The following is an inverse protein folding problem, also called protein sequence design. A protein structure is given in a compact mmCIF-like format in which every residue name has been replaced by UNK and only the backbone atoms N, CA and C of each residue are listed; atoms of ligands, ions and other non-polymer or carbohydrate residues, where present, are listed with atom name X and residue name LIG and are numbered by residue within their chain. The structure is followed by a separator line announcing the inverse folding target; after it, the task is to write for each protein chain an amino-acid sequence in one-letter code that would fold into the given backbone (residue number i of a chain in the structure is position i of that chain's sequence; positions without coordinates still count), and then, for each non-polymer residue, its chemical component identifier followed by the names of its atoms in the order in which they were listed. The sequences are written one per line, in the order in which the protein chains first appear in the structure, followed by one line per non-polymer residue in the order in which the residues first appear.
data_IF_137179152831
#
_entry.id   IF_137179152831
#
_cell.length_a   1.000
_cell.length_b   1.000
_cell.length_c   1.000
_cell.angle_alpha   90.00
_cell.angle_beta   90.00
_cell.angle_gamma   90.00
#
_symmetry.space_group_name_H-M   'P 1'
#
loop_
_entity.id
_entity.type
_entity.pdbx_description
1 polymer ?
#
# COMPACT_ATOMS: atom_id res chain seq x y z
N UNK A 1 2.26 -4.98 20.74
CA UNK A 1 2.33 -4.16 19.64
C UNK A 1 2.47 -5.02 18.50
N UNK A 2 1.67 -5.16 17.44
CA UNK A 2 1.76 -5.50 16.65
C UNK A 2 2.10 -4.58 15.24
N UNK A 3 2.76 -5.01 14.07
CA UNK A 3 3.34 -4.12 13.22
C UNK A 3 2.57 -4.61 12.23
N UNK A 4 2.33 -3.57 11.26
CA UNK A 4 1.76 -3.70 9.84
C UNK A 4 2.33 -3.31 8.96
N UNK A 5 2.35 -3.98 7.34
CA UNK A 5 2.71 -3.67 6.47
C UNK A 5 1.78 -3.32 5.13
N UNK A 6 2.20 -2.17 4.74
CA UNK A 6 1.53 -1.93 3.42
C UNK A 6 2.39 -2.00 2.60
N UNK A 7 1.77 -2.43 1.60
CA UNK A 7 2.36 -3.29 -0.20
C UNK A 7 1.77 -2.12 -1.22
N UNK A 8 2.41 -1.43 -1.70
CA UNK A 8 1.51 -0.63 -2.53
C UNK A 8 2.43 -0.62 -4.38
N UNK A 9 1.57 -0.28 -5.36
CA UNK A 9 1.97 -0.19 -6.76
C UNK A 9 0.90 0.64 -7.21
N UNK A 10 1.89 1.33 -8.03
CA UNK A 10 1.07 2.71 -8.56
C UNK A 10 1.04 1.80 -10.71
N UNK A 11 0.40 1.48 -11.44
CA UNK A 11 0.58 0.94 -12.85
C UNK A 11 0.47 2.76 -14.02
N UNK A 12 1.50 2.85 -14.56
CA UNK A 12 1.07 3.99 -14.79
C UNK A 12 1.33 3.81 -16.49
N UNK A 13 0.10 4.88 -17.35
CA UNK A 13 0.58 4.99 -18.65
C UNK A 13 2.04 5.17 -19.07
N UNK A 14 2.85 4.18 -20.33
CA UNK A 14 4.22 5.05 -20.47
C UNK A 14 3.79 6.04 -21.13
N UNK A 15 5.09 7.16 -20.07
CA UNK A 15 5.48 8.45 -21.00
C UNK A 15 5.86 8.29 -22.05
N UNK A 16 6.45 9.70 -22.66
CA UNK A 16 6.60 9.99 -24.29
C UNK A 16 7.76 9.09 -24.22
N UNK A 17 8.73 8.50 -23.44
CA UNK A 17 10.31 8.51 -23.19
C UNK A 17 9.83 6.48 -23.22
N UNK A 18 8.67 6.27 -22.80
CA UNK A 18 8.64 5.08 -22.36
C UNK A 18 9.15 4.41 -20.82
N UNK A 19 8.88 5.66 -19.83
CA UNK A 19 8.92 5.33 -18.51
C UNK A 19 7.41 4.80 -18.11
N UNK A 20 7.44 4.19 -17.29
CA UNK A 20 6.46 3.63 -16.45
C UNK A 20 6.87 3.79 -15.05
N UNK A 21 5.08 3.91 -14.24
CA UNK A 21 5.31 3.95 -12.74
C UNK A 21 6.52 3.81 -12.07
N UNK A 22 6.75 3.95 -10.67
CA UNK A 22 7.51 3.20 -9.63
C UNK A 22 7.19 2.01 -9.43
N UNK A 23 8.47 1.35 -9.34
CA UNK A 23 8.32 -0.40 -9.15
C UNK A 23 7.53 -0.10 -7.68
N UNK A 24 7.05 -1.78 -7.47
CA UNK A 24 5.98 -1.60 -6.41
C UNK A 24 6.81 -1.87 -4.97
N UNK A 25 6.47 -1.03 -3.76
CA UNK A 25 6.99 -0.94 -2.76
C UNK A 25 6.53 -1.20 -1.79
N UNK A 26 6.98 -1.67 -0.42
CA UNK A 26 6.54 -2.07 0.75
C UNK A 26 7.00 -0.83 1.70
N UNK A 27 5.72 -0.96 3.00
CA UNK A 27 6.37 -0.31 4.12
C UNK A 27 6.13 -0.53 5.37
N UNK A 28 6.59 -0.82 6.46
CA UNK A 28 6.31 -1.44 7.58
C UNK A 28 5.84 -0.14 8.85
N UNK A 29 4.74 -0.45 9.63
CA UNK A 29 4.80 0.72 10.82
C UNK A 29 3.91 0.13 11.96
N UNK A 30 3.62 0.88 13.34
CA UNK A 30 3.16 -0.19 14.21
C UNK A 30 1.28 0.26 14.34
N UNK A 31 0.95 -0.54 15.37
CA UNK A 31 -0.80 -0.81 15.23
C UNK A 31 -1.04 0.61 15.84
N UNK A 32 -0.19 1.76 16.39
CA UNK A 32 -0.84 2.41 16.64
C UNK A 32 -0.58 4.10 16.16
N UNK A 33 -1.38 5.20 15.58
CA UNK A 33 -1.00 6.18 15.22
C UNK A 33 -0.95 7.09 16.84
N UNK A 34 0.69 7.64 16.81
CA UNK A 34 0.54 8.39 17.52
C UNK A 34 0.25 10.17 17.81
N UNK A 35 0.02 10.52 16.39
CA UNK A 35 -0.24 11.90 16.50
C UNK A 35 -1.63 12.00 16.95
N UNK A 36 -2.70 10.77 16.66
CA UNK A 36 -4.36 10.81 16.50
C UNK A 36 -4.90 10.02 17.62
N UNK A 37 -4.11 9.45 18.33
CA UNK A 37 -4.36 8.35 19.47
C UNK A 37 -5.77 7.18 18.91
N UNK A 38 -5.14 7.23 18.16
CA UNK A 38 -5.94 6.11 16.65
C UNK A 38 -5.28 4.83 16.66
N UNK A 39 -5.99 3.87 16.06
CA UNK A 39 -5.52 2.84 15.29
C UNK A 39 -4.85 3.48 14.36
N UNK A 40 -3.48 2.71 13.26
CA UNK A 40 -3.00 3.25 12.36
C UNK A 40 -4.07 2.40 11.43
N UNK A 41 -4.78 1.10 11.60
CA UNK A 41 -5.45 0.05 10.70
C UNK A 41 -6.44 1.49 10.41
N UNK A 42 -7.42 1.98 11.66
CA UNK A 42 -8.32 3.19 10.87
C UNK A 42 -7.91 4.19 10.44
N UNK A 43 -6.55 4.89 10.83
CA UNK A 43 -6.13 5.98 10.29
C UNK A 43 -5.69 5.55 8.47
N UNK A 44 -5.34 4.88 8.68
CA UNK A 44 -5.28 4.32 6.98
C UNK A 44 -6.12 3.43 6.26
N UNK A 45 -7.32 3.30 6.85
CA UNK A 45 -9.05 2.91 5.91
C UNK A 45 -9.03 4.10 5.45
N UNK A 46 -9.09 5.41 6.65
CA UNK A 46 -9.97 7.03 6.16
C UNK A 46 -9.34 7.14 5.20
N UNK A 47 -7.53 6.80 4.93
CA UNK A 47 -6.94 7.92 3.88
C UNK A 47 -7.16 6.78 2.22
N UNK A 48 -7.73 5.33 2.40
CA UNK A 48 -7.82 5.00 1.40
C UNK A 48 -9.01 4.52 1.22
N UNK A 49 -10.12 4.83 2.11
CA UNK A 49 -11.51 4.78 1.68
C UNK A 49 -12.11 5.82 0.73
N UNK A 50 -11.34 7.02 0.78
CA UNK A 50 -12.20 8.19 -0.14
C UNK A 50 -11.05 8.46 -1.10
N UNK A 51 -11.11 8.09 -2.28
CA UNK A 51 -10.05 9.03 -3.61
C UNK A 51 -10.36 8.66 -4.91
N UNK A 52 -12.26 9.19 -5.40
CA UNK A 52 -12.07 9.53 -6.86
C UNK A 52 -11.05 10.08 -7.13
N UNK A 53 -10.32 11.00 -6.79
CA UNK A 53 -9.09 12.08 -7.33
C UNK A 53 -8.17 10.96 -7.89
N UNK A 54 -7.88 9.49 -7.45
CA UNK A 54 -6.96 8.70 -8.33
C UNK A 54 -6.95 7.96 -9.82
N UNK A 55 -8.28 7.77 -10.02
CA UNK A 55 -8.72 7.79 -11.41
C UNK A 55 -9.09 8.30 -12.57
N UNK A 56 -8.61 9.70 -12.23
CA UNK A 56 -8.94 10.99 -13.17
C UNK A 56 -7.35 11.21 -14.25
N UNK A 57 -6.28 10.25 -13.50
CA UNK A 57 -5.40 10.69 -14.84
C UNK A 57 -4.92 9.19 -15.62
N UNK A 58 -6.09 8.10 -15.43
CA UNK A 58 -5.57 7.18 -15.74
C UNK A 58 -4.99 5.87 -15.13
N UNK A 59 -4.13 6.76 -13.73
CA UNK A 59 -3.45 5.66 -13.14
C UNK A 59 -3.96 4.50 -12.34
N UNK A 60 -3.25 3.17 -11.76
CA UNK A 60 -4.19 2.44 -11.74
C UNK A 60 -3.33 2.14 -10.42
N UNK A 61 -3.62 2.49 -9.64
CA UNK A 61 -3.26 2.00 -7.98
C UNK A 61 -3.78 1.36 -7.21
N UNK A 62 -3.10 -0.06 -6.10
CA UNK A 62 -3.45 -0.88 -5.55
C UNK A 62 -2.31 -0.40 -4.37
N UNK A 63 -3.12 -0.72 -2.76
CA UNK A 63 -2.37 -0.82 -1.53
C UNK A 63 -3.09 -1.56 -0.69
N UNK A 64 -2.79 -2.34 -0.64
CA UNK A 64 -2.65 -3.75 0.35
C UNK A 64 -2.13 -3.34 1.50
N UNK A 65 -2.54 -3.89 2.82
CA UNK A 65 -2.76 -3.81 4.31
C UNK A 65 -2.78 -5.36 4.66
N UNK A 66 -1.66 -5.25 5.58
CA UNK A 66 -1.69 -6.88 6.36
C UNK A 66 -0.51 -6.56 7.86
N UNK A 67 -1.44 -7.42 8.89
CA UNK A 67 -0.13 -7.70 9.88
C UNK A 67 0.97 -8.42 9.42
N UNK A 68 2.15 -7.43 9.67
CA UNK A 68 3.52 -8.32 9.99
C UNK A 68 3.74 -9.65 9.80
N UNK A 69 3.21 -10.37 11.18
CA UNK A 69 3.31 -11.52 11.98
C UNK A 69 2.27 -12.68 11.08
N UNK A 70 1.58 -12.40 10.19
CA UNK A 70 0.79 -13.19 9.32
C UNK A 70 1.47 -13.35 7.93
N UNK A 71 2.82 -12.23 7.81
CA UNK A 71 3.62 -12.58 6.42
C UNK A 71 5.07 -12.72 7.15
N UNK A 72 5.47 -13.60 7.26
CA UNK A 72 6.51 -14.23 8.24
C UNK A 72 7.50 -14.06 7.31
N UNK A 73 8.66 -13.00 7.30
CA UNK A 73 10.03 -13.11 6.28
C UNK A 73 10.16 -12.31 5.29
N UNK A 74 8.50 -10.80 5.24
CA UNK A 74 8.50 -10.63 4.15
C UNK A 74 9.90 -9.14 4.28
N UNK A 75 10.10 -9.12 3.31
CA UNK A 75 11.13 -8.28 3.10
C UNK A 75 10.71 -6.64 2.74
N UNK A 76 10.61 -5.60 3.65
CA UNK A 76 10.11 -4.79 2.90
C UNK A 76 10.95 -3.54 1.69
N UNK A 77 12.46 -4.12 2.19
CA UNK A 77 13.29 -3.61 0.98
C UNK A 77 13.55 -4.16 0.13
N UNK A 78 12.92 -5.36 -0.62
CA UNK A 78 12.85 -5.67 -1.67
C UNK A 78 12.43 -4.86 -2.81
N UNK A 79 13.20 -4.61 -4.29
CA UNK A 79 12.72 -3.99 -4.98
C UNK A 79 12.64 -4.64 -6.64
N UNK A 80 11.40 -4.80 -7.28
CA UNK A 80 10.01 -4.66 -6.60
C UNK A 80 9.68 -5.41 -5.29
N UNK A 81 9.24 -4.69 -4.44
CA UNK A 81 8.47 -5.25 -3.12
C UNK A 81 7.50 -6.22 -4.01
N UNK A 82 7.60 -7.46 -3.20
CA UNK A 82 6.62 -8.29 -3.38
C UNK A 82 5.22 -8.53 -2.92
N UNK A 83 4.35 -8.57 -3.07
CA UNK A 83 2.93 -8.49 -3.07
C UNK A 83 2.65 -9.31 -2.02
N UNK A 84 2.27 -9.30 -1.04
CA UNK A 84 1.65 -9.80 0.19
C UNK A 84 0.90 -10.75 0.15
N UNK A 85 0.86 -12.00 1.30
CA UNK A 85 0.58 -13.01 0.97
C UNK A 85 -1.10 -13.46 1.82
N UNK A 86 -0.61 -12.77 3.26
CA UNK A 86 -2.21 -12.62 3.89
C UNK A 86 -2.55 -11.22 3.84
N UNK A 87 -3.64 -10.84 3.38
CA UNK A 87 -4.29 -9.58 2.88
C UNK A 87 -5.17 -9.41 3.94
N UNK A 88 -5.20 -7.94 4.75
CA UNK A 88 -6.27 -8.33 5.64
C UNK A 88 -7.21 -7.02 5.01
N UNK A 89 -6.99 -5.77 4.22
CA UNK A 89 -7.59 -4.62 3.67
C UNK A 89 -6.99 -4.59 2.37
N UNK A 90 -7.57 -3.76 1.12
CA UNK A 90 -7.46 -3.70 0.20
C UNK A 90 -8.23 -2.51 -0.03
N UNK A 91 -6.85 -1.60 -1.18
CA UNK A 91 -7.68 -0.59 -1.86
C UNK A 91 -7.33 -0.15 -3.14
N UNK A 92 -7.78 0.38 -3.62
CA UNK A 92 -7.55 0.90 -5.43
C UNK A 92 -8.35 0.27 -6.52
N UNK A 93 -7.77 0.84 -7.78
CA UNK A 93 -8.69 0.47 -8.69
C UNK A 93 -8.34 -0.22 -9.14
N UNK A 94 -6.88 -1.16 -9.25
CA UNK A 94 -6.24 -2.30 -10.00
C UNK A 94 -5.49 -3.41 -9.32
N UNK A 95 -6.66 -3.61 -7.83
CA UNK A 95 -6.39 -4.35 -7.12
C UNK A 95 -7.36 -5.99 -7.71
#
# INVERSE_FOLDING_TARGET
MRDLLEWHRSVHPPGPDGSTGPPASAVKFGDVNLVGCKSSLDGWVERHSDSAADTAAGFRDCSEIAWADDNPGYDIHALPAPRLKHVLLQAGNDC
#
